data_IF_130199519151
#
_entry.id   IF_130199519151
#
_cell.length_a   1.000
_cell.length_b   1.000
_cell.length_c   1.000
_cell.angle_alpha   90.00
_cell.angle_beta   90.00
_cell.angle_gamma   90.00
#
_symmetry.space_group_name_H-M   'P 1'
#
loop_
_entity.id
_entity.type
_entity.pdbx_description
1 polymer ?
#
# COMPACT_ATOMS: atom_id res chain seq x y z
N UNK A 1 17.12 -21.00 -11.79
CA UNK A 1 17.85 -20.24 -11.20
C UNK A 1 17.62 -18.98 -10.73
N UNK A 2 16.82 -18.44 -11.28
CA UNK A 2 16.27 -16.56 -11.06
C UNK A 2 15.11 -16.75 -10.18
N UNK A 3 14.49 -17.49 -10.48
CA UNK A 3 13.27 -17.97 -8.90
C UNK A 3 13.48 -17.82 -7.64
N UNK A 4 15.00 -18.80 -8.16
CA UNK A 4 15.40 -19.57 -6.53
C UNK A 4 16.55 -18.24 -5.93
N UNK A 5 17.09 -17.52 -6.38
CA UNK A 5 17.72 -16.59 -6.07
C UNK A 5 17.19 -15.56 -5.27
N UNK A 6 15.44 -15.25 -6.00
CA UNK A 6 14.31 -14.33 -5.56
C UNK A 6 14.03 -14.75 -3.97
N UNK A 7 14.05 -15.94 -3.60
CA UNK A 7 13.97 -16.72 -2.52
C UNK A 7 14.73 -16.10 -1.06
N UNK A 8 16.25 -15.60 -1.67
CA UNK A 8 17.21 -15.12 -0.31
C UNK A 8 16.51 -14.40 0.31
N UNK A 9 16.98 -14.54 1.88
CA UNK A 9 15.96 -13.60 2.97
C UNK A 9 14.56 -13.86 3.02
N UNK A 10 13.50 -14.95 2.39
CA UNK A 10 12.70 -14.53 2.65
C UNK A 10 12.05 -15.16 3.80
N UNK A 11 11.27 -15.42 4.27
CA UNK A 11 11.04 -15.71 5.66
C UNK A 11 9.61 -16.74 5.16
N UNK A 12 9.51 -17.76 5.40
CA UNK A 12 8.25 -18.68 5.59
C UNK A 12 7.55 -18.68 6.68
N UNK A 13 6.45 -17.91 7.02
CA UNK A 13 5.96 -18.11 8.03
C UNK A 13 5.06 -19.26 8.29
N UNK A 14 4.82 -19.93 9.50
CA UNK A 14 4.17 -21.08 10.13
C UNK A 14 4.27 -22.35 8.15
N UNK A 15 5.54 -22.97 8.24
CA UNK A 15 5.84 -24.11 7.37
C UNK A 15 5.09 -25.14 7.83
N UNK A 16 4.65 -26.07 6.99
CA UNK A 16 4.49 -27.35 7.34
C UNK A 16 4.80 -28.02 8.54
N UNK A 17 4.39 -28.57 9.40
CA UNK A 17 4.85 -29.67 10.33
C UNK A 17 5.53 -30.54 9.60
N UNK A 18 5.67 -30.71 8.34
CA UNK A 18 7.00 -32.03 8.08
C UNK A 18 7.42 -31.33 7.14
N UNK A 19 8.75 -31.46 7.24
CA UNK A 19 9.44 -31.00 5.53
C UNK A 19 10.08 -32.68 5.23
N UNK A 20 9.53 -32.87 4.28
CA UNK A 20 9.96 -34.30 3.25
C UNK A 20 10.91 -34.03 2.92
N UNK A 21 11.35 -35.47 3.10
CA UNK A 21 12.14 -36.01 1.88
C UNK A 21 14.13 -35.13 2.80
N UNK A 22 14.19 -35.08 4.15
CA UNK A 22 15.66 -35.32 4.13
C UNK A 22 16.87 -35.75 3.75
N UNK A 23 16.77 -37.65 3.28
CA UNK A 23 17.60 -38.33 2.38
C UNK A 23 17.07 -38.52 0.61
N UNK A 24 17.41 -37.72 0.02
CA UNK A 24 17.12 -37.49 -1.17
C UNK A 24 18.21 -38.37 -1.88
N UNK A 25 18.56 -39.47 -2.46
CA UNK A 25 19.66 -39.42 -3.45
C UNK A 25 19.71 -38.45 -4.73
N UNK A 26 20.89 -38.64 -4.84
CA UNK A 26 21.45 -37.69 -6.51
C UNK A 26 20.35 -38.03 -7.40
N UNK A 27 19.90 -36.82 -8.03
CA UNK A 27 19.98 -36.34 -9.42
C UNK A 27 19.13 -34.92 -9.68
N UNK A 28 18.28 -34.52 -10.19
CA UNK A 28 18.14 -33.08 -10.94
C UNK A 28 17.34 -32.24 -9.57
N UNK A 29 16.58 -32.47 -8.53
CA UNK A 29 15.86 -31.98 -7.84
C UNK A 29 16.43 -31.21 -6.54
N UNK A 30 16.24 -29.86 -6.58
CA UNK A 30 16.98 -28.92 -5.27
C UNK A 30 16.96 -29.62 -3.91
N UNK A 31 18.42 -29.44 -3.70
CA UNK A 31 18.91 -29.84 -2.37
C UNK A 31 18.70 -28.60 -1.22
N UNK A 32 18.13 -28.88 -0.18
CA UNK A 32 17.68 -28.18 1.36
C UNK A 32 18.47 -28.06 2.13
N UNK A 33 19.04 -27.35 2.78
CA UNK A 33 20.11 -27.73 4.09
C UNK A 33 19.25 -27.00 5.08
N UNK A 34 19.07 -27.35 6.03
CA UNK A 34 18.13 -27.19 7.09
C UNK A 34 19.16 -27.02 8.34
N UNK A 35 19.01 -25.69 9.00
CA UNK A 35 20.10 -25.35 10.29
C UNK A 35 19.23 -25.49 11.24
N UNK A 36 19.20 -25.96 12.06
CA UNK A 36 18.15 -26.31 13.66
C UNK A 36 19.42 -25.57 14.50
N UNK A 37 19.01 -24.12 14.70
CA UNK A 37 19.70 -23.57 16.21
C UNK A 37 19.40 -23.98 17.55
N UNK A 38 20.53 -24.06 17.95
CA UNK A 38 20.10 -24.81 19.82
C UNK A 38 19.01 -24.00 20.19
N UNK A 39 18.51 -24.74 21.16
CA UNK A 39 17.17 -24.25 22.18
C UNK A 39 15.63 -24.15 20.92
N UNK A 40 15.61 -24.69 19.66
CA UNK A 40 14.82 -24.79 18.41
C UNK A 40 14.31 -26.47 19.51
N UNK A 41 12.93 -26.36 19.08
CA UNK A 41 12.10 -27.38 19.20
C UNK A 41 11.81 -27.99 18.13
N UNK A 42 12.38 -29.59 18.00
CA UNK A 42 12.47 -29.74 16.15
C UNK A 42 12.64 -31.95 16.77
N UNK A 43 11.60 -32.54 15.94
CA UNK A 43 11.95 -33.53 16.20
C UNK A 43 12.10 -34.55 14.72
N UNK A 44 12.70 -34.87 14.29
CA UNK A 44 13.71 -35.89 13.24
C UNK A 44 12.13 -37.66 13.46
N UNK A 45 11.62 -37.34 12.73
CA UNK A 45 11.10 -38.58 12.36
C UNK A 45 11.59 -39.17 11.18
N UNK A 46 11.32 -40.90 10.92
CA UNK A 46 11.67 -41.55 9.92
C UNK A 46 10.11 -42.43 9.71
N UNK A 47 9.43 -41.98 8.47
CA UNK A 47 8.52 -42.08 7.63
C UNK A 47 8.50 -43.56 7.31
N UNK A 48 7.07 -44.37 6.94
CA UNK A 48 7.31 -45.44 6.46
C UNK A 48 8.32 -45.38 4.72
N UNK A 49 8.59 -45.80 4.44
CA UNK A 49 9.48 -45.88 3.19
C UNK A 49 10.58 -44.96 2.24
N UNK A 50 11.48 -45.07 3.85
CA UNK A 50 12.81 -43.94 3.97
C UNK A 50 12.41 -42.55 3.66
N UNK A 51 11.22 -41.98 3.77
CA UNK A 51 10.75 -40.58 3.73
C UNK A 51 11.05 -39.80 4.91
N UNK A 52 12.36 -39.57 5.33
CA UNK A 52 12.54 -38.91 6.51
C UNK A 52 11.99 -37.31 7.07
N UNK A 53 11.14 -36.84 8.04
CA UNK A 53 10.77 -35.76 7.99
C UNK A 53 11.05 -35.26 9.25
N UNK A 54 11.34 -33.44 9.01
CA UNK A 54 11.39 -32.39 10.38
C UNK A 54 10.10 -32.11 10.77
N UNK A 55 10.31 -32.38 11.81
CA UNK A 55 9.17 -31.66 12.61
C UNK A 55 9.46 -30.67 13.52
N UNK A 56 8.99 -29.31 13.08
CA UNK A 56 9.14 -27.79 13.76
C UNK A 56 7.81 -27.48 14.83
N UNK A 57 8.24 -26.51 15.68
CA UNK A 57 7.33 -26.19 16.56
C UNK A 57 6.38 -25.37 16.22
N UNK A 58 5.02 -25.33 16.25
CA UNK A 58 4.11 -24.52 15.89
C UNK A 58 4.74 -22.74 16.10
N UNK A 59 4.43 -22.30 15.30
CA UNK A 59 4.87 -20.88 15.33
C UNK A 59 6.17 -20.69 15.01
N UNK A 60 7.06 -21.59 14.78
CA UNK A 60 8.20 -21.32 13.88
C UNK A 60 7.98 -20.80 12.33
N UNK A 61 9.63 -20.21 12.02
CA UNK A 61 9.50 -19.58 10.44
C UNK A 61 10.61 -20.30 9.91
N UNK A 62 11.10 -20.53 8.68
CA UNK A 62 12.40 -20.95 8.11
C UNK A 62 12.97 -19.49 7.10
N UNK A 63 13.58 -19.61 7.47
CA UNK A 63 14.23 -18.50 6.53
C UNK A 63 15.16 -18.92 5.88
N UNK A 64 15.32 -18.48 4.00
CA UNK A 64 16.10 -18.81 3.23
C UNK A 64 17.58 -18.05 3.36
N UNK A 65 18.46 -18.59 4.60
CA UNK A 65 19.88 -17.61 4.65
C UNK A 65 20.66 -17.40 3.15
N UNK A 66 20.68 -18.28 2.22
CA UNK A 66 21.37 -18.70 0.91
C UNK A 66 20.53 -19.57 -0.24
N UNK A 67 21.02 -19.08 -1.19
CA UNK A 67 20.69 -20.06 -2.87
C UNK A 67 22.16 -19.95 -3.27
N UNK A 68 22.44 -21.21 -3.75
CA UNK A 68 23.70 -21.30 -5.13
C UNK A 68 23.73 -22.53 -5.40
N UNK A 69 24.04 -22.62 -6.85
CA UNK A 69 24.26 -23.85 -7.55
C UNK A 69 25.71 -24.54 -7.26
N UNK A 70 25.39 -25.54 -7.36
CA UNK A 70 26.54 -26.68 -6.68
C UNK A 70 26.75 -27.99 -7.82
N UNK A 71 27.62 -28.60 -7.49
CA UNK A 71 28.18 -29.89 -8.47
C UNK A 71 28.07 -30.48 -7.41
N UNK A 72 27.05 -31.91 -7.53
CA UNK A 72 26.86 -32.84 -7.02
C UNK A 72 26.81 -34.27 -7.90
N UNK A 73 27.80 -35.09 -7.95
CA UNK A 73 28.62 -35.95 -9.25
C UNK A 73 28.86 -35.12 -10.49
N UNK A 74 28.01 -35.31 -11.23
CA UNK A 74 28.09 -34.65 -12.78
C UNK A 74 27.18 -34.23 -13.41
N UNK A 75 26.42 -33.50 -12.14
CA UNK A 75 24.92 -32.91 -12.24
C UNK A 75 24.91 -31.37 -11.75
N UNK A 76 24.62 -30.32 -11.83
CA UNK A 76 24.69 -28.50 -11.31
C UNK A 76 23.00 -29.03 -10.84
N UNK A 77 22.90 -28.26 -9.32
CA UNK A 77 22.25 -28.25 -8.41
C UNK A 77 21.79 -27.31 -8.00
N UNK A 78 20.62 -26.94 -7.99
CA UNK A 78 20.36 -25.47 -6.76
C UNK A 78 20.56 -25.93 -5.69
N UNK A 79 21.25 -25.50 -4.55
CA UNK A 79 21.11 -25.78 -2.74
C UNK A 79 20.64 -24.52 -2.46
N UNK A 80 19.49 -24.59 -1.49
CA UNK A 80 18.76 -23.76 -0.69
C UNK A 80 19.21 -23.98 0.58
N UNK A 81 19.80 -23.24 1.38
CA UNK A 81 20.43 -23.19 2.73
C UNK A 81 19.37 -22.15 3.60
N UNK A 82 19.06 -22.88 4.80
CA UNK A 82 17.78 -22.03 5.16
C UNK A 82 17.90 -22.42 6.92
N UNK A 83 17.57 -21.58 7.46
CA UNK A 83 17.63 -21.08 8.77
C UNK A 83 16.02 -21.50 10.04
N UNK A 84 16.04 -22.53 10.39
CA UNK A 84 14.62 -22.47 11.30
C UNK A 84 14.71 -21.48 12.74
N UNK A 85 13.89 -20.54 12.16
CA UNK A 85 13.49 -19.24 13.39
C UNK A 85 12.66 -20.23 13.98
N UNK A 86 12.68 -20.26 15.74
CA UNK A 86 12.11 -20.36 16.57
C UNK A 86 10.94 -19.26 17.24
N UNK A 87 9.86 -20.19 17.63
CA UNK A 87 8.68 -19.70 17.99
C UNK A 87 8.75 -18.52 18.53
N UNK A 88 9.53 -18.37 19.45
CA UNK A 88 10.11 -17.21 20.13
C UNK A 88 10.91 -15.88 19.62
N UNK A 89 11.75 -16.50 18.69
CA UNK A 89 12.35 -15.72 17.79
C UNK A 89 11.35 -14.52 17.07
N UNK A 90 10.16 -15.67 16.09
CA UNK A 90 9.38 -14.99 15.29
C UNK A 90 8.80 -14.16 16.28
N UNK A 91 8.28 -14.38 17.30
CA UNK A 91 7.42 -13.73 18.57
C UNK A 91 8.11 -12.21 18.50
N UNK A 92 9.47 -11.98 18.70
CA UNK A 92 10.53 -10.81 18.76
C UNK A 92 10.46 -10.36 17.49
N UNK A 93 10.70 -10.71 16.67
CA UNK A 93 10.58 -10.19 14.92
C UNK A 93 9.00 -9.67 14.52
N UNK A 94 8.12 -10.42 14.89
CA UNK A 94 6.68 -9.82 14.83
C UNK A 94 6.61 -8.41 15.96
N UNK A 95 7.04 -8.60 17.18
CA UNK A 95 6.53 -7.63 17.99
C UNK A 95 7.38 -6.26 17.82
N UNK A 96 9.04 -6.48 17.34
CA UNK A 96 9.59 -5.28 16.60
C UNK A 96 9.66 -5.30 15.58
N UNK A 97 8.79 -5.42 14.34
CA UNK A 97 8.20 -5.07 13.30
C UNK A 97 6.76 -4.05 13.80
N UNK A 98 5.77 -4.72 15.39
CA UNK A 98 4.70 -4.00 15.24
C UNK A 98 5.37 -2.26 16.02
N UNK A 99 6.13 -2.58 16.97
CA UNK A 99 6.99 -1.11 17.23
C UNK A 99 7.51 -0.24 16.09
N UNK A 100 8.42 -0.71 15.21
CA UNK A 100 8.35 0.17 14.09
C UNK A 100 7.47 0.84 13.53
N UNK A 101 6.14 -0.36 13.44
CA UNK A 101 4.84 0.28 12.46
C UNK A 101 4.54 0.81 13.54
N UNK A 102 4.43 0.88 14.88
CA UNK A 102 3.47 2.11 15.76
C UNK A 102 4.64 3.79 15.42
N UNK A 103 5.81 3.20 15.95
CA UNK A 103 6.45 5.13 15.59
C UNK A 103 6.46 5.20 14.20
N UNK A 104 6.33 4.10 13.49
CA UNK A 104 5.86 5.37 11.95
C UNK A 104 4.80 5.95 11.87
N UNK A 105 3.67 5.41 12.25
CA UNK A 105 2.20 5.96 12.10
C UNK A 105 1.95 6.85 12.98
N UNK A 106 2.51 6.73 14.17
CA UNK A 106 3.51 8.19 15.19
C UNK A 106 3.81 9.15 14.49
N UNK A 107 4.77 9.11 13.70
CA UNK A 107 5.75 9.30 12.86
C UNK A 107 4.52 10.45 11.42
N UNK A 108 4.46 9.93 11.16
CA UNK A 108 2.88 10.28 9.98
C UNK A 108 2.00 10.90 9.99
N UNK A 109 1.77 10.26 11.28
CA UNK A 109 0.73 11.38 11.83
C UNK A 109 0.56 12.44 11.96
N UNK A 110 1.43 13.12 12.92
CA UNK A 110 2.00 14.06 13.54
C UNK A 110 2.33 15.35 12.37
N UNK A 111 3.04 14.16 11.45
CA UNK A 111 3.19 15.13 10.08
C UNK A 111 2.64 15.77 9.13
N UNK A 112 1.40 14.80 9.16
CA UNK A 112 0.37 15.02 8.34
C UNK A 112 -0.95 15.54 8.88
N UNK A 113 -1.16 15.57 10.40
CA UNK A 113 -2.03 16.14 11.27
C UNK A 113 -3.18 15.28 10.64
N UNK A 114 -3.13 13.87 10.56
CA UNK A 114 -4.25 12.90 9.94
C UNK A 114 -3.81 11.70 10.37
N UNK A 115 -4.71 10.55 11.03
CA UNK A 115 -4.40 9.27 11.36
C UNK A 115 -4.05 8.85 10.33
N UNK A 116 -2.67 8.28 10.03
CA UNK A 116 -2.00 8.05 9.07
C UNK A 116 -1.26 6.14 9.69
N UNK A 117 -1.81 5.18 9.31
CA UNK A 117 -1.36 3.75 9.23
C UNK A 117 -0.65 3.34 7.86
N UNK A 118 0.04 2.49 8.73
CA UNK A 118 0.79 1.63 7.36
C UNK A 118 0.83 0.09 7.93
N UNK A 119 -0.22 -0.46 6.75
CA UNK A 119 -0.65 -2.10 6.79
C UNK A 119 0.40 -3.19 5.97
N UNK A 120 1.78 -3.47 6.67
CA UNK A 120 2.33 -4.52 6.34
C UNK A 120 2.45 -5.28 6.85
N UNK A 121 3.31 -6.41 6.30
CA UNK A 121 3.31 -7.73 6.85
C UNK A 121 4.66 -8.25 6.56
N UNK A 122 5.67 -7.41 5.82
CA UNK A 122 6.90 -7.47 5.67
C UNK A 122 7.56 -6.85 6.92
N UNK A 123 8.80 -8.11 7.11
CA UNK A 123 9.39 -7.75 8.51
C UNK A 123 10.43 -6.08 7.73
N UNK A 124 11.16 -6.01 6.63
CA UNK A 124 11.50 -4.93 6.02
C UNK A 124 10.61 -4.02 5.39
N UNK A 125 10.42 -2.64 6.57
CA UNK A 125 9.48 -1.30 6.62
C UNK A 125 9.85 0.04 5.74
N UNK A 126 11.13 -0.27 5.06
CA UNK A 126 11.74 0.51 4.64
C UNK A 126 10.91 1.31 3.50
N UNK A 127 10.72 0.60 2.70
CA UNK A 127 10.48 0.92 1.27
C UNK A 127 8.69 1.50 1.95
N UNK A 128 7.84 0.78 2.29
CA UNK A 128 6.17 1.30 2.52
C UNK A 128 6.51 2.34 3.62
N UNK A 129 7.45 2.58 4.75
CA UNK A 129 7.99 3.98 5.63
C UNK A 129 8.44 5.24 4.75
N UNK A 130 8.89 4.43 3.73
CA UNK A 130 9.11 5.95 3.00
C UNK A 130 8.58 6.53 2.05
N UNK A 131 7.82 5.42 1.62
CA UNK A 131 7.31 6.11 0.20
C UNK A 131 5.84 6.79 0.87
N UNK A 132 5.16 6.34 1.94
CA UNK A 132 3.82 6.99 2.66
C UNK A 132 4.91 8.20 3.41
N UNK A 133 6.06 8.14 3.93
CA UNK A 133 7.06 9.70 4.47
C UNK A 133 6.55 10.81 3.11
N UNK A 134 7.46 10.36 2.05
CA UNK A 134 7.25 10.93 1.22
C UNK A 134 5.82 11.63 0.23
N UNK A 135 5.08 11.08 0.30
CA UNK A 135 3.52 10.89 0.00
C UNK A 135 3.09 11.90 0.74
N UNK A 136 3.10 11.65 1.93
CA UNK A 136 2.39 12.56 3.33
C UNK A 136 2.84 14.01 3.24
N UNK A 137 4.53 13.81 3.12
CA UNK A 137 5.31 14.96 3.57
C UNK A 137 4.91 16.14 1.83
N UNK A 138 4.77 15.31 0.76
CA UNK A 138 4.90 16.20 -0.58
C UNK A 138 3.31 17.01 -0.60
N UNK A 139 2.65 16.15 -0.35
CA UNK A 139 1.41 16.41 0.24
C UNK A 139 1.04 17.54 1.05
N UNK A 140 0.98 17.28 2.36
CA UNK A 140 0.93 18.39 3.26
C UNK A 140 1.89 19.48 2.70
N UNK A 141 3.03 19.44 2.28
CA UNK A 141 3.85 20.61 2.13
C UNK A 141 3.02 21.78 1.11
N UNK A 142 2.50 21.03 0.04
CA UNK A 142 1.51 21.29 -1.31
C UNK A 142 0.47 22.01 -0.72
N UNK A 143 -0.33 21.67 0.41
CA UNK A 143 -1.51 22.14 0.64
C UNK A 143 -1.02 22.90 2.06
N UNK A 144 0.17 22.88 2.44
CA UNK A 144 0.70 24.32 3.66
C UNK A 144 0.72 25.35 2.51
N UNK A 145 1.23 25.27 0.97
CA UNK A 145 1.77 26.28 0.42
C UNK A 145 0.70 26.65 -0.54
N UNK A 146 -0.64 26.59 -0.30
CA UNK A 146 -1.92 27.06 -0.18
C UNK A 146 -2.39 28.56 0.75
N UNK A 147 -1.60 27.77 2.28
CA UNK A 147 -2.35 28.97 2.91
C UNK A 147 -0.68 29.93 2.94
N UNK A 148 0.13 29.58 2.83
CA UNK A 148 1.63 30.40 2.57
C UNK A 148 1.29 31.66 1.78
N UNK A 149 0.73 31.33 0.41
CA UNK A 149 0.34 31.98 -0.71
C UNK A 149 -1.21 33.06 -0.87
N UNK A 150 -2.20 33.08 0.43
CA UNK A 150 -2.82 33.61 0.79
C UNK A 150 -4.57 33.00 -0.73
N UNK A 151 -4.11 31.74 -0.99
CA UNK A 151 -5.49 31.31 -1.54
C UNK A 151 -6.42 30.73 -0.33
N UNK A 152 -5.97 30.15 0.56
CA UNK A 152 -7.01 30.11 1.94
C UNK A 152 -6.47 30.97 2.64
N UNK A 153 -7.51 31.89 2.82
CA UNK A 153 -7.50 33.28 3.59
C UNK A 153 -6.95 32.94 4.98
N UNK A 154 -7.23 32.00 5.71
CA UNK A 154 -6.59 31.70 7.08
C UNK A 154 -5.93 30.28 7.46
N UNK A 155 -4.59 30.27 7.71
CA UNK A 155 -3.98 29.23 8.22
C UNK A 155 -4.92 28.68 9.15
N UNK A 156 -5.71 29.20 9.80
CA UNK A 156 -6.86 28.29 11.11
C UNK A 156 -7.39 27.71 10.64
N UNK A 157 -8.25 28.12 9.62
CA UNK A 157 -9.41 27.73 8.28
C UNK A 157 -8.76 26.27 7.89
N UNK A 158 -7.32 26.46 7.47
CA UNK A 158 -6.70 25.00 7.09
C UNK A 158 -6.16 24.29 7.80
N UNK A 159 -6.30 24.32 8.84
CA UNK A 159 -5.44 23.33 9.87
C UNK A 159 -7.23 22.97 10.85
N UNK A 160 -8.07 23.47 10.34
CA UNK A 160 -9.49 23.53 10.80
C UNK A 160 -9.85 22.09 9.92
N UNK A 161 -9.78 22.16 8.72
CA UNK A 161 -10.22 21.00 7.41
C UNK A 161 -9.51 19.94 8.19
N UNK A 162 -8.15 19.58 8.85
CA UNK A 162 -7.48 18.89 8.66
C UNK A 162 -7.95 18.43 10.18
N UNK A 163 -8.31 19.20 11.23
CA UNK A 163 -8.78 18.60 12.25
C UNK A 163 -10.27 18.30 12.12
N UNK A 164 -11.00 18.77 11.64
CA UNK A 164 -12.39 18.29 11.47
C UNK A 164 -12.42 17.29 10.43
N UNK A 165 -11.66 16.80 10.10
CA UNK A 165 -11.55 15.41 8.99
C UNK A 165 -11.11 14.67 10.17
N UNK A 166 -10.08 14.59 11.34
CA UNK A 166 -9.63 14.05 12.06
C UNK A 166 -10.69 13.49 13.11
N UNK A 167 -11.40 14.72 13.82
CA UNK A 167 -12.47 14.38 14.73
C UNK A 167 -13.60 13.87 14.24
N UNK A 168 -14.17 13.72 12.51
CA UNK A 168 -14.61 12.74 12.50
C UNK A 168 -14.31 11.28 11.98
N UNK A 169 -13.07 10.88 12.22
CA UNK A 169 -12.53 9.71 12.18
C UNK A 169 -11.75 9.62 10.47
N UNK A 170 -11.62 10.32 9.90
CA UNK A 170 -10.97 9.96 8.79
C UNK A 170 -9.40 9.74 9.23
N UNK A 171 -8.90 8.59 8.15
CA UNK A 171 -7.71 7.69 8.55
C UNK A 171 -7.04 7.60 7.11
N UNK A 172 -6.33 7.86 6.28
CA UNK A 172 -4.94 7.16 5.76
C UNK A 172 -4.24 5.72 5.96
N UNK A 173 -4.72 4.69 5.05
CA UNK A 173 -4.27 3.67 5.54
C UNK A 173 -2.90 3.21 4.27
N UNK A 174 -1.76 3.16 4.26
CA UNK A 174 -0.97 2.37 3.22
C UNK A 174 -0.46 1.20 3.04
N UNK A 175 -1.23 0.53 1.91
CA UNK A 175 -0.99 -1.22 2.12
C UNK A 175 0.43 -1.40 0.74
N UNK A 176 0.74 -2.76 1.17
CA UNK A 176 1.67 -3.08 0.12
C UNK A 176 1.14 -4.06 -0.54
N UNK A 177 0.00 -4.39 -0.63
CA UNK A 177 -0.45 -4.99 -1.88
C UNK A 177 -1.45 -3.93 -2.63
N UNK A 178 -1.82 -4.77 -4.16
CA UNK A 178 -2.67 -4.02 -5.06
C UNK A 178 -3.98 -4.01 -4.49
N UNK A 179 -4.24 -2.83 -4.47
CA UNK A 179 -5.75 -2.48 -4.04
C UNK A 179 -6.82 -3.00 -5.47
N UNK A 180 -7.76 -3.95 -5.07
CA UNK A 180 -8.70 -4.05 -5.88
C UNK A 180 -10.32 -3.49 -5.38
N UNK A 181 -10.88 -2.69 -6.19
CA UNK A 181 -11.86 -2.14 -5.65
C UNK A 181 -13.28 -2.80 -6.75
N UNK A 182 -13.95 -3.28 -6.15
CA UNK A 182 -15.19 -3.90 -6.70
C UNK A 182 -16.06 -2.54 -6.99
N UNK A 183 -16.50 -1.65 -8.48
CA UNK A 183 -17.59 -1.16 -8.75
C UNK A 183 -19.12 -1.61 -7.71
N UNK A 184 -19.62 -0.42 -7.47
CA UNK A 184 -20.90 -0.56 -7.26
C UNK A 184 -21.82 -0.50 -8.33
N UNK A 185 -21.91 -2.34 -9.12
CA UNK A 185 -22.85 -2.70 -10.26
C UNK A 185 -21.59 -3.84 -10.90
N UNK A 186 -20.69 -4.25 -10.08
CA UNK A 186 -19.69 -5.61 -10.38
C UNK A 186 -18.65 -5.45 -11.17
N UNK A 187 -18.35 -4.55 -11.75
CA UNK A 187 -17.43 -4.30 -12.93
C UNK A 187 -16.30 -4.59 -12.07
N UNK A 188 -15.04 -5.23 -12.08
CA UNK A 188 -13.81 -4.72 -12.00
C UNK A 188 -13.10 -3.38 -12.36
N UNK A 189 -13.09 -2.67 -11.40
CA UNK A 189 -12.11 -1.47 -11.64
C UNK A 189 -10.71 -2.23 -12.13
N UNK A 190 -9.65 -2.32 -12.50
CA UNK A 190 -8.34 -2.56 -12.57
C UNK A 190 -7.85 -2.38 -11.53
N UNK A 191 -6.20 -2.58 -11.09
CA UNK A 191 -5.58 -1.87 -9.78
C UNK A 191 -5.82 -0.65 -9.88
N UNK A 192 -6.16 -0.22 -9.15
CA UNK A 192 -6.51 1.24 -8.66
C UNK A 192 -5.38 1.71 -7.73
N UNK A 193 -4.72 2.57 -7.54
CA UNK A 193 -3.42 3.51 -6.67
C UNK A 193 -4.09 3.70 -5.34
N UNK A 194 -4.92 4.19 -5.06
CA UNK A 194 -5.60 4.41 -3.90
C UNK A 194 -7.24 4.24 -3.82
N UNK A 195 -8.51 4.76 -3.04
CA UNK A 195 -9.43 4.76 -2.66
C UNK A 195 -9.99 5.29 -1.77
N UNK A 196 -11.35 6.13 -1.72
CA UNK A 196 -12.35 6.68 -0.39
C UNK A 196 -12.81 6.26 -0.17
N UNK A 197 -13.70 5.11 1.22
CA UNK A 197 -14.22 4.81 1.69
C UNK A 197 -15.08 5.50 2.78
N UNK A 198 -15.95 5.72 2.13
CA UNK A 198 -16.93 6.85 2.95
C UNK A 198 -17.75 6.23 4.23
N UNK A 199 -18.17 4.79 4.20
CA UNK A 199 -18.45 4.11 5.29
C UNK A 199 -17.43 4.00 6.39
N UNK A 200 -15.71 3.16 5.96
CA UNK A 200 -15.32 3.41 7.06
C UNK A 200 -14.34 4.83 7.54
N UNK A 201 -14.76 5.63 6.35
CA UNK A 201 -14.12 7.03 6.42
C UNK A 201 -12.39 7.14 6.52
N UNK A 202 -11.95 6.24 5.48
CA UNK A 202 -10.62 5.47 5.05
C UNK A 202 -10.01 6.14 3.56
N UNK A 203 -9.19 6.96 3.94
CA UNK A 203 -8.12 6.68 2.33
C UNK A 203 -7.60 5.65 2.45
N UNK A 204 -7.51 4.16 1.28
CA UNK A 204 -6.24 3.51 1.39
C UNK A 204 -5.60 3.90 -0.28
N UNK A 205 -4.58 3.42 0.37
CA UNK A 205 -3.25 3.94 -0.79
C UNK A 205 -2.54 2.52 -0.88
N UNK A 206 -2.25 2.57 -2.03
CA UNK A 206 -1.16 1.17 -2.93
C UNK A 206 0.22 1.90 -2.85
N UNK A 207 0.90 1.40 -1.72
CA UNK A 207 2.30 2.36 -1.10
C UNK A 207 2.85 1.49 -2.59
N UNK A 208 3.06 0.79 -3.34
CA UNK A 208 3.85 -0.01 -3.86
C UNK A 208 4.04 1.19 -5.03
N UNK A 209 3.08 2.33 -5.54
CA UNK A 209 2.68 2.76 -7.03
C UNK A 209 4.06 3.99 -6.46
N UNK A 210 4.40 4.36 -7.76
CA UNK A 210 5.52 5.65 -8.22
C UNK A 210 5.22 6.26 -7.14
N UNK A 211 6.57 7.09 -6.46
CA UNK A 211 6.32 8.05 -5.49
C UNK A 211 5.94 9.81 -5.86
N UNK A 212 5.83 9.76 -7.52
CA UNK A 212 5.52 10.92 -8.03
C UNK A 212 3.63 10.78 -8.44
N UNK A 213 3.88 9.66 -7.98
CA UNK A 213 1.70 9.55 -8.33
C UNK A 213 1.58 9.24 -6.90
N UNK A 214 1.53 9.02 -5.71
CA UNK A 214 1.32 9.16 -4.23
C UNK A 214 0.97 10.23 -3.95
N UNK A 215 1.32 11.09 -4.09
CA UNK A 215 0.73 12.62 -3.67
C UNK A 215 -0.59 13.21 -3.89
N UNK A 216 -0.25 13.24 -5.22
CA UNK A 216 -1.88 13.16 -6.27
C UNK A 216 -2.53 11.98 -6.07
N UNK A 217 -2.54 11.60 -5.81
CA UNK A 217 -3.71 10.11 -5.34
C UNK A 217 -3.92 10.71 -3.72
N UNK A 218 -3.67 10.72 -3.32
CA UNK A 218 -3.73 10.95 -1.83
C UNK A 218 -4.65 12.65 -1.66
N UNK A 219 -4.08 13.40 -2.70
CA UNK A 219 -4.72 14.37 -2.96
C UNK A 219 -6.17 14.60 -3.49
N UNK A 220 -6.49 13.41 -4.72
CA UNK A 220 -8.05 13.02 -5.02
C UNK A 220 -8.85 12.54 -4.31
N UNK A 221 -8.12 11.60 -3.44
CA UNK A 221 -9.34 11.01 -2.37
C UNK A 221 -9.65 12.01 -1.25
N UNK A 222 -8.68 12.58 -1.01
CA UNK A 222 -9.06 13.76 0.19
C UNK A 222 -9.95 14.82 -0.65
N UNK A 223 -10.08 15.21 -1.81
CA UNK A 223 -11.41 15.83 -2.28
C UNK A 223 -12.39 14.45 -1.70
N UNK A 224 -12.77 13.29 -2.05
CA UNK A 224 -13.79 12.86 -2.09
C UNK A 224 -13.44 12.30 -0.79
N UNK A 225 -13.27 12.68 0.56
CA UNK A 225 -13.21 12.69 1.86
C UNK A 225 -13.71 14.18 2.22
N UNK A 226 -13.41 15.17 1.65
CA UNK A 226 -13.58 16.62 1.64
C UNK A 226 -15.39 16.66 1.43
N UNK A 227 -15.67 15.90 0.08
CA UNK A 227 -16.95 16.16 -0.42
C UNK A 227 -18.42 14.94 0.46
N UNK A 228 -17.76 13.83 1.33
CA UNK A 228 -18.39 12.88 1.86
C UNK A 228 -18.25 13.93 3.58
N UNK A 229 -17.25 14.39 4.36
CA UNK A 229 -17.59 15.11 5.68
C UNK A 229 -18.19 16.18 5.45
N UNK A 230 -17.88 17.04 4.39
CA UNK A 230 -18.31 18.94 4.70
C UNK A 230 -19.65 19.04 3.60
N UNK A 231 -19.58 17.88 2.79
CA UNK A 231 -21.05 17.89 1.90
C UNK A 231 -21.93 17.05 1.87
N UNK A 232 -21.81 16.19 3.14
CA UNK A 232 -22.82 14.90 2.95
C UNK A 232 -23.01 14.40 1.38
N UNK A 233 -21.39 14.16 0.71
CA UNK A 233 -21.56 13.37 -0.68
C UNK A 233 -22.60 14.17 -1.72
N UNK A 234 -22.52 15.85 -1.48
CA UNK A 234 -24.04 16.39 -2.22
C UNK A 234 -23.20 16.82 -3.29
N UNK A 235 -21.59 17.02 -3.41
CA UNK A 235 -21.05 17.84 -4.57
C UNK A 235 -21.34 17.18 -6.49
N UNK A 236 -21.80 15.78 -6.21
CA UNK A 236 -21.82 15.45 -7.41
C UNK A 236 -23.12 15.51 -7.88
N UNK A 237 -24.35 16.09 -7.65
CA UNK A 237 -25.75 16.57 -7.82
C UNK A 237 -25.91 18.33 -7.93
N UNK A 238 -24.67 18.88 -7.57
CA UNK A 238 -25.20 20.12 -7.45
C UNK A 238 -24.78 20.48 -9.18
N UNK A 239 -25.92 21.79 -9.70
CA UNK A 239 -26.09 21.78 -10.93
C UNK A 239 -24.86 23.20 -11.38
N UNK A 240 -24.30 23.73 -10.66
CA UNK A 240 -23.06 24.49 -11.01
C UNK A 240 -22.39 23.84 -11.31
N UNK A 241 -21.32 22.54 -10.61
CA UNK A 241 -20.39 21.87 -10.81
C UNK A 241 -20.59 20.81 -11.74
N UNK A 242 -22.02 20.85 -12.19
CA UNK A 242 -22.19 19.67 -13.04
C UNK A 242 -22.14 20.45 -14.49
N UNK A 243 -22.27 21.43 -14.09
CA UNK A 243 -22.18 22.73 -15.73
C UNK A 243 -20.59 22.79 -15.98
N UNK A 244 -19.75 22.67 -14.75
CA UNK A 244 -18.14 22.75 -14.65
C UNK A 244 -17.61 21.47 -16.16
N UNK A 245 -18.11 20.87 -14.95
CA UNK A 245 -17.54 19.29 -14.95
C UNK A 245 -17.84 19.45 -16.91
N UNK A 246 -19.04 19.40 -17.24
CA UNK A 246 -19.39 19.69 -18.78
C UNK A 246 -18.71 20.34 -19.85
N UNK A 247 -18.18 21.68 -18.90
CA UNK A 247 -17.57 22.63 -19.68
C UNK A 247 -15.96 21.90 -19.88
N UNK A 248 -15.31 21.80 -18.75
CA UNK A 248 -14.09 21.48 -18.66
C UNK A 248 -13.64 20.10 -18.89
N UNK A 249 -14.39 18.94 -18.60
CA UNK A 249 -13.78 17.46 -19.08
C UNK A 249 -12.89 17.14 -19.88
N UNK A 250 -12.92 18.10 -20.98
CA UNK A 250 -12.06 17.93 -22.13
C UNK A 250 -10.67 18.35 -22.01
N UNK A 251 -10.57 19.73 -21.18
CA UNK A 251 -9.61 19.99 -20.73
C UNK A 251 -8.80 19.60 -19.99
N UNK A 252 -9.24 18.83 -18.79
CA UNK A 252 -8.65 17.77 -18.01
C UNK A 252 -8.00 16.38 -18.51
N UNK A 253 -8.75 15.88 -19.66
CA UNK A 253 -8.21 14.86 -20.18
C UNK A 253 -6.66 15.24 -21.55
N UNK A 254 -6.99 16.59 -21.53
CA UNK A 254 -5.95 17.22 -22.10
C UNK A 254 -4.79 17.89 -21.39
N UNK A 255 -5.19 18.29 -20.15
CA UNK A 255 -3.79 19.21 -19.87
C UNK A 255 -3.74 18.63 -18.33
N UNK A 256 -4.34 17.72 -18.32
CA UNK A 256 -3.55 17.14 -16.30
C UNK A 256 -3.88 15.11 -16.94
N UNK A 257 -3.92 14.85 -18.25
CA UNK A 257 -4.46 13.24 -18.83
C UNK A 257 -5.32 12.59 -17.72
N UNK A 258 -6.26 13.19 -17.19
CA UNK A 258 -7.50 12.70 -16.51
C UNK A 258 -8.80 12.71 -17.79
N UNK A 259 -9.11 11.59 -18.46
CA UNK A 259 -10.37 11.39 -19.59
C UNK A 259 -11.00 10.07 -18.47
N UNK A 260 -12.00 11.15 -18.08
CA UNK A 260 -13.09 10.95 -17.17
C UNK A 260 -14.18 9.80 -18.17
N UNK A 261 -14.37 10.20 -19.16
CA UNK A 261 -15.19 9.42 -20.05
C UNK A 261 -14.86 8.22 -20.09
N UNK A 262 -13.18 7.95 -20.76
CA UNK A 262 -12.28 7.04 -20.55
C UNK A 262 -12.18 5.91 -19.27
N UNK A 263 -12.07 6.69 -17.96
CA UNK A 263 -12.23 6.05 -17.29
C UNK A 263 -13.06 5.25 -16.50
N UNK A 264 -14.23 6.49 -16.49
CA UNK A 264 -15.85 6.14 -15.69
C UNK A 264 -16.89 5.67 -16.68
N UNK A 265 -16.39 5.10 -18.21
CA UNK A 265 -17.72 5.47 -18.93
C UNK A 265 -18.83 4.93 -18.33
N UNK A 266 -18.54 3.79 -17.74
CA UNK A 266 -20.38 3.05 -17.39
C UNK A 266 -20.37 3.45 -15.58
N UNK A 267 -20.08 4.67 -15.86
CA UNK A 267 -20.37 5.92 -14.10
C UNK A 267 -21.44 6.40 -14.64
N UNK A 268 -22.29 6.95 -13.35
CA UNK A 268 -23.80 7.79 -13.77
C UNK A 268 -23.37 9.42 -14.33
N UNK A 269 -23.75 10.18 -14.44
CA UNK A 269 -23.72 11.85 -13.89
C UNK A 269 -22.74 12.26 -13.22
N UNK A 270 -23.31 11.34 -12.06
CA UNK A 270 -23.72 11.99 -11.07
C UNK A 270 -21.77 11.65 -10.43
N UNK A 271 -21.61 10.40 -10.23
CA UNK A 271 -20.56 9.79 -10.22
C UNK A 271 -19.32 10.58 -10.65
N UNK A 272 -19.56 10.76 -12.27
CA UNK A 272 -18.65 11.51 -13.23
C UNK A 272 -18.65 12.86 -12.75
N UNK A 273 -19.58 13.90 -11.85
CA UNK A 273 -19.11 14.97 -11.50
C UNK A 273 -18.28 14.94 -10.04
N UNK A 274 -18.51 13.81 -9.29
CA UNK A 274 -17.82 13.40 -7.73
C UNK A 274 -16.68 13.61 -8.36
N UNK A 275 -15.85 12.38 -9.14
CA UNK A 275 -14.65 12.12 -9.40
C UNK A 275 -14.21 13.14 -10.31
N UNK A 276 -14.92 14.49 -11.30
CA UNK A 276 -13.84 15.81 -11.76
C UNK A 276 -14.09 16.55 -10.64
N UNK A 277 -14.89 16.51 -9.37
CA UNK A 277 -14.42 17.56 -7.82
C UNK A 277 -13.06 17.16 -7.26
N UNK A 278 -12.92 15.85 -7.15
CA UNK A 278 -12.15 14.89 -6.70
C UNK A 278 -10.46 15.34 -7.19
N UNK A 279 -10.99 15.26 -8.91
CA UNK A 279 -9.53 15.54 -9.10
C UNK A 279 -9.37 17.14 -9.39
N UNK A 280 -10.08 18.02 -9.44
CA UNK A 280 -10.09 19.40 -9.39
C UNK A 280 -9.92 20.06 -8.09
N UNK A 281 -10.11 19.14 -6.92
CA UNK A 281 -9.65 19.03 -5.95
C UNK A 281 -8.00 19.04 -5.93
N UNK A 282 -7.52 18.09 -6.50
CA UNK A 282 -5.90 17.17 -6.24
C UNK A 282 -5.22 18.51 -6.81
N UNK A 283 -5.86 18.55 -8.22
CA UNK A 283 -5.23 20.13 -8.93
C UNK A 283 -5.24 21.19 -8.36
N UNK A 284 -6.18 21.46 -7.69
CA UNK A 284 -6.01 22.74 -7.07
C UNK A 284 -5.06 22.25 -5.83
N UNK A 285 -4.55 21.70 -4.84
CA UNK A 285 -3.47 21.63 -4.28
C UNK A 285 -2.44 21.06 -4.85
N UNK A 286 -1.79 20.56 -5.52
CA UNK A 286 -0.73 20.13 -6.80
C UNK A 286 -0.46 20.62 -7.54
N UNK A 287 -0.92 21.41 -8.54
CA UNK A 287 -0.83 22.34 -9.47
C UNK A 287 -2.13 23.55 -10.02
N UNK A 288 -2.02 24.41 -8.76
CA UNK A 288 -2.72 25.78 -8.23
C UNK A 288 -2.64 26.73 -9.90
N UNK A 289 -1.46 26.40 -9.93
CA UNK A 289 -1.21 27.71 -11.52
C UNK A 289 -1.89 27.16 -12.07
N UNK A 290 -1.18 25.85 -13.04
CA UNK A 290 -2.29 25.41 -14.34
C UNK A 290 -3.78 25.05 -14.72
N UNK A 291 -4.08 24.52 -13.11
CA UNK A 291 -5.27 24.94 -12.88
C UNK A 291 -6.58 26.27 -13.10
N UNK A 292 -5.78 27.36 -12.47
CA UNK A 292 -6.26 28.62 -12.42
C UNK A 292 -6.21 29.10 -14.24
N UNK A 293 -4.98 28.70 -14.87
CA UNK A 293 -4.49 29.32 -15.99
C UNK A 293 -6.10 28.29 -17.33
N UNK A 294 -6.18 26.99 -17.10
CA UNK A 294 -6.66 26.11 -18.49
C UNK A 294 -8.19 26.43 -17.90
N UNK A 295 -8.49 26.23 -16.25
CA UNK A 295 -9.93 26.35 -15.89
C UNK A 295 -10.03 27.51 -14.84
N UNK A 296 -10.36 28.30 -14.68
CA UNK A 296 -10.30 29.15 -14.00
C UNK A 296 -11.39 29.60 -13.63
N UNK A 297 -12.60 28.88 -13.89
CA UNK A 297 -14.09 28.77 -13.26
C UNK A 297 -13.94 27.79 -12.14
N UNK A 298 -13.08 26.52 -12.22
CA UNK A 298 -13.15 25.92 -11.60
C UNK A 298 -11.90 25.70 -10.48
N UNK A 299 -11.03 26.88 -10.66
CA UNK A 299 -10.34 27.14 -9.69
C UNK A 299 -10.52 27.75 -8.68
#
# INVERSE_FOLDING_TARGET
>A
EEQATNLKKTIEVAPNYGITSLTKPSGSDPLVEITVPKGSHAAFVTGKNHSSELIIERGAGIEVTNVTKILDGNQYRIKIEVRIISSDEMRNKKQNVSNQLNAANEMLTQKLGLNVTLDSVNPDLSTIVNNAYDATSTFKGKFDDLFSSGLISNKTNGEAIFHRLKENGLKITFHEEALSITAQGGSEFGQIVGGYSPELKEIKVDSMMSKTILPGTIAHEFGHAIDDLYFNYQLGKDPELAKLFSKDKEIFAKSFDFDIEKYYKNASEEQKVHEFFAEAFAKFVMDNQKLKEIAPDTY
#
